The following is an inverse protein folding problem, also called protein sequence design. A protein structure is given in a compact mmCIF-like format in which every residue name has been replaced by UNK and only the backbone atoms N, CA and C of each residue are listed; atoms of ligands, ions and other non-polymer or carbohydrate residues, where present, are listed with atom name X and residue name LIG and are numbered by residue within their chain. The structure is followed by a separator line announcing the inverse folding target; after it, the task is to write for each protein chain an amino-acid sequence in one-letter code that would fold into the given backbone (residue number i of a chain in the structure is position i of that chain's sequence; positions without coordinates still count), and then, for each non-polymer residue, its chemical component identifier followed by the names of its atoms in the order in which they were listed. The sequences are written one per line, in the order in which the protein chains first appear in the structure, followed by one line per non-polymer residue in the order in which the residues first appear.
data_IF_749703809724
#
_entry.id   IF_749703809724
#
_cell.length_a   1.000
_cell.length_b   1.000
_cell.length_c   1.000
_cell.angle_alpha   90.00
_cell.angle_beta   90.00
_cell.angle_gamma   90.00
#
_symmetry.space_group_name_H-M   'P 1'
#
loop_
_entity.id
_entity.type
_entity.pdbx_description
1 polymer ?
#
# COMPACT_ATOMS: atom_id res chain seq x y z
N UNK A 1 1.46 -18.24 -7.33
CA UNK A 1 2.42 -17.12 -6.61
C UNK A 1 1.49 -15.95 -7.22
N UNK A 2 1.52 -15.08 -6.91
CA UNK A 2 0.40 -13.69 -7.36
C UNK A 2 1.31 -12.67 -8.29
N UNK A 3 0.92 -12.17 -9.19
CA UNK A 3 1.41 -11.37 -10.60
C UNK A 3 2.25 -9.99 -9.80
N UNK A 4 1.32 -9.42 -8.63
CA UNK A 4 2.45 -8.11 -8.88
C UNK A 4 2.18 -7.85 -7.48
N UNK A 5 2.91 -6.77 -6.74
CA UNK A 5 2.41 -6.03 -6.03
C UNK A 5 2.36 -4.17 -6.28
N UNK A 6 1.04 -3.79 -5.49
CA UNK A 6 0.93 -2.46 -6.28
C UNK A 6 1.12 -1.70 -5.14
N UNK A 7 1.76 -0.53 -5.05
CA UNK A 7 2.08 0.93 -3.59
C UNK A 7 0.86 1.73 -4.46
N UNK A 8 -0.19 2.03 -3.66
CA UNK A 8 -1.29 3.71 -3.83
C UNK A 8 -0.60 4.36 -2.35
N UNK A 9 0.60 5.10 -2.82
CA UNK A 9 0.96 5.85 -1.99
C UNK A 9 0.35 7.57 -1.51
N UNK A 10 0.80 8.06 -0.98
CA UNK A 10 0.33 9.85 -0.92
C UNK A 10 0.14 9.81 0.54
N UNK A 11 0.22 11.38 0.71
CA UNK A 11 -0.10 11.96 1.92
C UNK A 11 -2.00 12.49 2.30
N UNK A 12 -1.99 12.25 3.33
CA UNK A 12 -3.53 12.30 3.91
C UNK A 12 -4.23 13.32 2.48
N UNK A 13 -5.45 13.36 2.65
CA UNK A 13 -6.27 14.09 1.51
C UNK A 13 -5.71 13.86 -0.02
N UNK A 14 -4.92 13.30 -0.54
CA UNK A 14 -4.27 13.43 -2.00
C UNK A 14 -5.35 12.33 -2.42
N UNK A 15 -6.67 12.10 -2.54
CA UNK A 15 -7.83 11.24 -2.91
C UNK A 15 -7.02 9.54 -3.47
N UNK A 16 -6.31 9.09 -2.48
CA UNK A 16 -5.77 8.11 -2.45
C UNK A 16 -6.77 7.00 -2.40
N UNK A 17 -7.76 6.57 -1.15
CA UNK A 17 -9.14 5.73 -0.82
C UNK A 17 -10.10 6.04 -2.47
N UNK A 18 -10.19 7.69 -2.30
CA UNK A 18 -11.23 7.87 -3.83
C UNK A 18 -10.45 6.99 -5.01
N UNK A 19 -9.58 6.96 -5.38
CA UNK A 19 -8.63 5.69 -6.39
C UNK A 19 -9.11 4.63 -6.06
N UNK A 20 -8.73 4.62 -4.57
CA UNK A 20 -8.97 2.49 -4.61
C UNK A 20 -10.63 2.22 -4.34
N UNK A 21 -11.31 2.94 -4.08
CA UNK A 21 -12.87 2.67 -5.01
C UNK A 21 -13.12 2.65 -5.75
N UNK A 22 -12.72 3.98 -6.70
CA UNK A 22 -12.59 4.09 -8.94
C UNK A 22 -12.17 2.20 -9.21
N UNK A 23 -11.05 1.73 -8.64
CA UNK A 23 -10.40 0.66 -8.94
C UNK A 23 -11.45 -0.62 -8.89
N UNK A 24 -11.92 -0.63 -7.75
CA UNK A 24 -12.70 -1.52 -7.06
C UNK A 24 -13.55 -1.68 -7.96
N UNK A 25 -14.22 -0.46 -8.33
CA UNK A 25 -15.51 -0.40 -9.43
C UNK A 25 -14.99 -0.86 -10.93
N UNK A 26 -13.96 -0.31 -11.11
CA UNK A 26 -13.51 -0.92 -12.53
C UNK A 26 -12.84 -2.23 -12.65
N UNK A 27 -12.98 -3.11 -11.05
CA UNK A 27 -11.97 -4.50 -11.28
C UNK A 27 -13.33 -5.28 -11.33
N UNK A 28 -14.38 -4.64 -10.32
CA UNK A 28 -15.57 -5.67 -9.71
C UNK A 28 -16.89 -5.56 -10.21
N UNK A 29 -17.00 -4.83 -11.36
CA UNK A 29 -18.22 -4.94 -12.16
C UNK A 29 -19.41 -4.80 -11.60
N UNK A 30 -19.66 -4.04 -10.53
CA UNK A 30 -20.92 -4.26 -10.11
C UNK A 30 -20.79 -2.45 -9.92
N UNK A 31 -21.98 -2.45 -10.95
CA UNK A 31 -22.43 -0.84 -10.65
C UNK A 31 -22.14 0.42 -11.47
N UNK A 32 -21.73 -0.06 -12.82
CA UNK A 32 -21.08 1.16 -14.06
C UNK A 32 -22.71 1.40 -14.26
N UNK A 33 -23.42 1.56 -14.05
CA UNK A 33 -25.27 1.92 -13.95
C UNK A 33 -25.16 3.40 -13.98
N UNK A 34 -24.86 3.80 -13.13
CA UNK A 34 -25.54 5.21 -12.39
C UNK A 34 -24.34 6.56 -12.38
N UNK A 35 -22.87 6.50 -12.59
CA UNK A 35 -22.07 7.44 -13.35
C UNK A 35 -22.44 8.34 -14.51
N UNK A 36 -22.71 9.52 -14.75
CA UNK A 36 -22.53 10.25 -15.83
C UNK A 36 -21.99 9.44 -16.82
N UNK A 37 -22.73 9.57 -17.87
CA UNK A 37 -22.21 8.66 -18.70
C UNK A 37 -21.38 9.29 -20.07
N UNK A 38 -19.38 8.65 -20.12
CA UNK A 38 -19.17 9.50 -21.03
C UNK A 38 -17.71 8.96 -20.50
N UNK A 39 -16.91 9.57 -19.65
CA UNK A 39 -15.80 8.76 -18.89
C UNK A 39 -15.21 7.55 -18.77
N UNK A 40 -16.66 6.88 -17.69
CA UNK A 40 -16.15 5.51 -17.72
C UNK A 40 -16.78 4.84 -18.75
N UNK A 41 -16.88 4.79 -19.81
CA UNK A 41 -17.17 3.78 -20.56
C UNK A 41 -16.40 4.25 -21.36
N UNK A 42 -15.33 4.81 -21.67
CA UNK A 42 -14.22 5.01 -22.54
C UNK A 42 -12.81 4.64 -21.65
N UNK A 43 -13.12 4.72 -20.24
CA UNK A 43 -12.28 3.75 -19.25
C UNK A 43 -12.49 2.09 -19.39
N UNK A 44 -13.39 1.74 -19.35
CA UNK A 44 -14.40 0.34 -19.20
C UNK A 44 -14.04 -0.48 -20.65
N UNK A 45 -14.25 0.40 -21.92
CA UNK A 45 -13.64 0.17 -23.08
C UNK A 45 -11.94 -0.11 -22.74
N UNK A 46 -11.48 0.49 -22.61
CA UNK A 46 -9.75 0.35 -21.91
C UNK A 46 -10.18 -0.89 -21.35
N UNK A 47 -10.33 -1.32 -20.10
CA UNK A 47 -10.77 -2.15 -19.55
C UNK A 47 -11.17 -3.35 -20.11
N UNK A 48 -12.13 -3.65 -20.53
CA UNK A 48 -12.45 -4.68 -21.28
C UNK A 48 -11.79 -5.77 -21.91
N UNK A 49 -10.96 -5.19 -22.77
CA UNK A 49 -9.93 -5.84 -23.67
C UNK A 49 -9.02 -6.56 -23.33
N UNK A 50 -8.72 -6.28 -21.59
CA UNK A 50 -7.51 -7.06 -21.26
C UNK A 50 -8.16 -8.30 -19.96
N UNK A 51 -9.20 -7.61 -19.26
CA UNK A 51 -9.93 -8.54 -17.80
C UNK A 51 -9.91 -9.81 -17.54
N UNK A 52 -9.88 -10.35 -18.76
CA UNK A 52 -10.47 -11.66 -18.21
C UNK A 52 -9.41 -13.11 -17.39
N UNK A 53 -8.28 -12.19 -17.25
CA UNK A 53 -7.61 -13.13 -16.47
C UNK A 53 -6.78 -12.88 -14.95
N UNK A 54 -6.98 -11.48 -14.82
CA UNK A 54 -6.33 -11.05 -13.23
C UNK A 54 -7.30 -10.74 -11.98
N UNK A 55 -7.04 -10.97 -10.58
CA UNK A 55 -7.57 -10.46 -9.79
C UNK A 55 -7.25 -9.58 -8.78
N UNK A 56 -8.14 -8.44 -8.64
CA UNK A 56 -7.58 -7.63 -7.97
C UNK A 56 -7.57 -8.01 -6.56
N UNK A 57 -6.72 -7.58 -5.54
CA UNK A 57 -7.12 -7.58 -4.12
C UNK A 57 -6.67 -6.32 -3.57
N UNK A 58 -7.11 -5.75 -2.60
CA UNK A 58 -7.18 -4.43 -2.12
C UNK A 58 -6.87 -4.97 -0.53
N UNK A 59 -5.61 -4.41 -0.08
CA UNK A 59 -5.42 -3.82 1.85
C UNK A 59 -5.47 -2.56 1.88
N UNK A 60 -6.24 -2.04 2.78
CA UNK A 60 -6.03 -0.64 2.88
C UNK A 60 -5.54 -1.09 4.78
N UNK A 61 -4.36 -0.27 5.19
CA UNK A 61 -3.97 0.15 6.09
C UNK A 61 -5.51 0.73 7.34
N UNK A 62 -5.38 1.77 6.96
CA UNK A 62 -6.78 2.63 7.91
C UNK A 62 -7.60 0.88 7.97
N UNK A 63 -8.17 0.29 7.08
CA UNK A 63 -9.46 -0.92 7.70
C UNK A 63 -8.83 -2.12 8.65
N UNK A 64 -6.92 -2.25 7.98
CA UNK A 64 -6.50 -3.56 9.05
C UNK A 64 -6.30 -2.51 10.88
N UNK A 65 -6.50 -1.40 10.57
CA UNK A 65 -5.68 -0.77 12.11
C UNK A 65 -7.83 -0.22 12.71
N UNK A 66 -8.52 -0.63 11.69
CA UNK A 66 -9.49 -0.15 12.27
C UNK A 66 -9.90 -0.04 13.68
N UNK A 67 -10.43 0.92 14.45
CA UNK A 67 -10.85 0.83 15.91
C UNK A 67 -9.40 0.50 16.62
N UNK A 68 -8.36 0.45 16.39
CA UNK A 68 -6.79 0.53 17.54
C UNK A 68 -6.00 1.70 17.06
N UNK A 69 -6.54 2.55 16.26
CA UNK A 69 -5.68 3.67 15.08
C UNK A 69 -4.83 4.63 16.32
N UNK A 70 -5.34 4.84 17.21
CA UNK A 70 -4.76 5.80 18.62
C UNK A 70 -3.94 5.05 19.28
N UNK A 71 -4.52 4.08 19.35
CA UNK A 71 -3.55 3.22 20.40
C UNK A 71 -2.08 3.16 19.83
N UNK A 72 -2.28 2.59 18.57
CA UNK A 72 -1.22 2.28 17.58
C UNK A 72 -0.21 3.67 16.64
N UNK A 73 -1.53 4.68 16.63
CA UNK A 73 -0.16 5.58 16.56
C UNK A 73 0.43 6.64 17.45
N UNK A 74 -0.31 6.72 18.18
CA UNK A 74 -0.05 7.24 19.93
C UNK A 74 1.75 7.08 19.94
N UNK A 75 1.90 5.66 19.48
CA UNK A 75 3.73 5.40 19.80
C UNK A 75 3.98 5.68 18.05
N UNK A 76 4.94 6.07 17.90
CA UNK A 76 5.98 5.95 16.60
C UNK A 76 6.49 4.76 16.64
N UNK A 77 7.22 3.85 17.16
CA UNK A 77 7.60 2.81 17.31
C UNK A 77 6.50 1.62 16.65
N UNK A 78 5.27 1.50 17.78
CA UNK A 78 4.47 0.39 17.78
C UNK A 78 4.04 0.78 16.19
N UNK A 79 3.76 1.82 15.27
CA UNK A 79 3.12 1.79 13.99
C UNK A 79 3.85 1.10 13.19
N UNK A 80 5.06 0.93 13.21
CA UNK A 80 6.38 0.84 12.47
C UNK A 80 6.61 -0.85 12.67
N UNK A 81 6.21 -1.21 13.74
CA UNK A 81 6.58 -2.67 14.14
C UNK A 81 5.01 -3.49 13.99
N UNK A 82 4.04 -2.80 13.49
CA UNK A 82 2.47 -3.43 12.90
C UNK A 82 2.60 -3.02 11.34
N UNK A 83 3.42 -2.35 11.15
CA UNK A 83 3.79 -2.27 9.30
C UNK A 83 4.89 -3.72 9.14
N UNK A 84 5.91 -3.71 9.71
CA UNK A 84 6.71 -4.62 9.54
C UNK A 84 6.07 -6.11 9.83
N UNK A 85 5.22 -6.21 10.99
CA UNK A 85 4.65 -7.53 11.19
C UNK A 85 4.00 -7.44 9.74
N UNK A 86 2.64 -6.78 9.39
CA UNK A 86 2.07 -6.95 8.14
C UNK A 86 2.82 -7.09 7.10
N UNK A 87 3.85 -6.93 6.58
CA UNK A 87 4.73 -6.98 5.42
C UNK A 87 5.37 -8.92 5.43
N UNK A 88 5.75 -8.77 6.68
CA UNK A 88 6.29 -10.26 6.82
C UNK A 88 5.81 -11.04 6.54
N UNK A 89 4.27 -11.08 7.12
CA UNK A 89 3.21 -11.75 7.11
C UNK A 89 2.63 -11.74 5.70
N UNK A 90 2.64 -10.91 4.73
CA UNK A 90 2.30 -10.85 3.27
C UNK A 90 3.02 -11.72 2.59
N UNK A 91 4.69 -11.34 2.77
CA UNK A 91 5.52 -12.36 2.35
C UNK A 91 5.37 -13.48 2.72
N UNK A 92 4.92 -13.93 4.16
CA UNK A 92 5.00 -15.62 4.51
C UNK A 92 3.54 -15.98 3.71
N UNK A 93 2.71 -15.38 3.23
CA UNK A 93 1.61 -15.66 3.07
C UNK A 93 1.88 -16.17 1.12
N UNK A 94 2.97 -15.44 0.64
CA UNK A 94 2.78 -15.58 -0.72
C UNK A 94 3.85 -16.60 -0.66
N UNK A 95 4.62 -16.80 0.16
CA UNK A 95 5.58 -18.16 -0.26
C UNK A 95 5.22 -19.74 0.24
N UNK A 96 3.95 -18.95 0.62
CA UNK A 96 3.43 -20.41 1.56
C UNK A 96 4.02 -20.90 2.75
N UNK A 97 4.78 -20.15 3.06
CA UNK A 97 6.19 -20.39 4.49
C UNK A 97 4.81 -20.31 6.11
N UNK A 98 4.39 -21.20 6.20
CA UNK A 98 3.46 -21.35 7.12
C UNK A 98 3.96 -21.60 8.75
N UNK A 99 5.19 -21.84 8.73
CA UNK A 99 6.26 -21.91 9.90
C UNK A 99 6.68 -21.07 10.62
N UNK A 100 6.47 -19.93 9.82
CA UNK A 100 7.57 -19.06 10.70
C UNK A 100 6.47 -17.45 10.75
N UNK A 101 5.57 -17.84 12.08
CA UNK A 101 5.52 -16.60 12.65
C UNK A 101 6.18 -15.51 13.21
N UNK A 102 5.86 -14.36 13.16
CA UNK A 102 6.75 -13.39 13.57
C UNK A 102 6.97 -13.16 15.04
N UNK A 103 7.55 -13.56 15.89
CA UNK A 103 7.71 -13.41 17.07
C UNK A 103 7.09 -12.22 18.11
N UNK A 104 6.95 -11.09 17.20
CA UNK A 104 6.60 -9.97 17.50
C UNK A 104 5.13 -10.06 18.69
N UNK A 105 5.70 -9.74 20.02
CA UNK A 105 4.07 -9.72 20.56
C UNK A 105 3.63 -8.20 20.64
N UNK A 106 2.75 -7.81 19.68
CA UNK A 106 1.93 -6.86 19.94
C UNK A 106 0.85 -6.80 20.58
N UNK A 107 0.11 -5.91 20.97
CA UNK A 107 -1.07 -5.98 21.92
C UNK A 107 -2.18 -6.35 21.00
N UNK A 108 -2.49 -6.02 19.74
CA UNK A 108 -3.52 -6.14 18.94
C UNK A 108 -2.83 -7.23 17.42
N UNK A 109 -2.01 -7.91 18.00
CA UNK A 109 -1.35 -8.42 16.51
C UNK A 109 -2.30 -9.29 15.73
N UNK A 110 -3.32 -10.25 17.17
CA UNK A 110 -4.14 -11.45 16.41
C UNK A 110 -4.85 -10.81 16.04
N UNK A 111 -5.90 -9.31 16.21
CA UNK A 111 -6.72 -9.23 15.22
C UNK A 111 -6.17 -8.58 13.95
N UNK A 112 -5.38 -7.43 13.84
CA UNK A 112 -5.20 -7.35 12.64
C UNK A 112 -4.53 -8.22 12.05
N UNK A 113 -3.95 -9.36 12.06
CA UNK A 113 -3.48 -10.95 11.22
C UNK A 113 -4.87 -11.20 10.62
N UNK A 114 -5.87 -11.83 11.40
CA UNK A 114 -6.81 -12.27 11.25
C UNK A 114 -7.76 -11.17 10.14
N UNK A 115 -7.68 -10.01 10.59
CA UNK A 115 -8.30 -8.83 9.22
C UNK A 115 -7.29 -8.93 7.70
N UNK A 116 -6.29 -9.23 7.84
CA UNK A 116 -5.10 -9.09 7.13
C UNK A 116 -5.36 -10.75 5.96
N UNK A 117 -5.09 -11.90 7.07
CA UNK A 117 -5.64 -12.95 6.24
C UNK A 117 -7.15 -13.25 5.48
N UNK A 118 -8.01 -12.28 6.11
CA UNK A 118 -9.17 -12.44 5.29
C UNK A 118 -9.14 -12.02 4.20
N UNK A 119 -8.55 -10.60 4.27
CA UNK A 119 -8.08 -10.00 2.78
C UNK A 119 -6.95 -10.59 1.84
N UNK A 120 -6.42 -11.28 2.28
CA UNK A 120 -5.06 -12.21 1.25
C UNK A 120 -6.36 -13.80 1.13
N UNK A 121 -7.17 -13.71 1.46
CA UNK A 121 -7.42 -15.26 1.48
C UNK A 121 -8.19 -15.99 0.04
N UNK A 122 -7.93 -14.79 -1.02
CA UNK A 122 -7.92 -15.51 -2.68
C UNK A 122 -7.15 -15.07 -3.31
N UNK A 123 -6.20 -14.78 -2.52
CA UNK A 123 -4.96 -14.21 -3.55
C UNK A 123 -4.64 -15.55 -4.31
N UNK A 124 -4.23 -15.71 -5.44
CA UNK A 124 -3.92 -16.95 -6.15
C UNK A 124 -2.86 -16.01 -7.46
N UNK A 125 -2.29 -17.01 -8.53
CA UNK A 125 -1.22 -16.47 -9.36
C UNK A 125 -1.50 -15.65 -10.24
N UNK A 126 -2.68 -15.30 -10.56
CA UNK A 126 -3.58 -14.52 -11.08
C UNK A 126 -3.86 -13.12 -10.63
N UNK A 127 -3.31 -12.85 -9.50
CA UNK A 127 -3.69 -12.18 -8.22
C UNK A 127 -2.95 -10.61 -8.38
N UNK A 128 -3.39 -9.61 -8.52
CA UNK A 128 -2.48 -8.66 -8.50
C UNK A 128 -2.92 -7.84 -6.95
N UNK A 129 -2.07 -7.63 -5.77
CA UNK A 129 -2.20 -7.14 -4.66
C UNK A 129 -1.74 -5.86 -4.72
N UNK A 130 -2.87 -4.83 -4.32
CA UNK A 130 -3.39 -3.08 -4.32
C UNK A 130 -3.14 -3.11 -2.94
N UNK A 131 -1.77 -2.55 -2.31
CA UNK A 131 -1.82 -2.15 -1.15
C UNK A 131 -1.97 -0.15 -0.79
N UNK A 132 -2.62 -0.05 0.06
CA UNK A 132 -3.06 1.40 0.14
C UNK A 132 -2.86 1.72 1.49
N UNK A 133 -1.51 2.88 1.69
CA UNK A 133 -0.95 3.56 2.81
C UNK A 133 -0.44 4.60 2.44
N UNK A 134 -0.21 5.75 3.75
CA UNK A 134 0.53 7.01 3.12
C UNK A 134 2.12 6.72 2.66
N UNK A 135 2.87 5.64 3.06
CA UNK A 135 4.02 4.92 2.52
C UNK A 135 5.32 5.99 2.50
N UNK A 136 4.95 7.26 3.62
CA UNK A 136 5.06 8.53 3.14
C UNK A 136 7.33 8.56 3.28
N UNK A 137 7.62 7.42 4.20
CA UNK A 137 9.08 7.03 3.96
C UNK A 137 9.60 5.82 2.94
N UNK A 138 10.84 6.15 2.01
CA UNK A 138 11.22 5.54 1.15
C UNK A 138 11.44 3.97 1.55
N UNK A 139 11.47 3.95 3.09
CA UNK A 139 12.04 2.55 3.80
C UNK A 139 10.81 1.91 3.66
N UNK A 140 9.46 2.10 3.72
CA UNK A 140 8.38 1.32 4.60
C UNK A 140 8.42 0.51 2.53
N UNK A 141 8.40 1.83 1.20
CA UNK A 141 8.16 1.22 0.28
C UNK A 141 8.63 0.10 -0.19
N UNK A 142 10.47 0.07 0.34
CA UNK A 142 11.70 -0.78 0.04
C UNK A 142 11.31 -1.96 0.00
N UNK A 143 10.69 -2.04 1.62
CA UNK A 143 10.62 -3.85 2.08
C UNK A 143 9.46 -4.10 1.11
N UNK A 144 8.10 -3.59 0.95
CA UNK A 144 7.84 -4.28 -0.52
C UNK A 144 8.10 -4.46 -1.53
N UNK A 145 9.00 -3.58 -2.17
CA UNK A 145 9.89 -4.07 -3.43
C UNK A 145 10.86 -5.23 -3.19
N UNK A 146 11.75 -5.40 -1.99
CA UNK A 146 12.29 -6.53 -1.90
C UNK A 146 11.65 -8.12 -1.55
N UNK A 147 10.60 -7.63 -1.15
CA UNK A 147 9.67 -8.92 -1.36
C UNK A 147 9.27 -9.08 -2.24
N UNK A 148 8.88 -8.10 -3.37
CA UNK A 148 8.52 -8.91 -5.29
C UNK A 148 10.06 -9.59 -5.57
N UNK A 149 10.94 -8.52 -5.07
CA UNK A 149 12.39 -9.04 -5.70
C UNK A 149 12.48 -10.79 -5.43
N UNK A 150 12.46 -10.95 -4.13
CA UNK A 150 12.83 -12.21 -3.63
C UNK A 150 11.88 -13.46 -3.98
N UNK A 151 10.62 -12.91 -4.07
CA UNK A 151 9.56 -13.81 -4.99
C UNK A 151 9.26 -13.74 -6.38
N UNK A 152 10.25 -12.80 -6.74
CA UNK A 152 10.30 -12.64 -8.50
C UNK A 152 8.90 -12.42 -8.77
N UNK A 153 7.98 -11.63 -8.52
CA UNK A 153 6.85 -10.89 -9.44
C UNK A 153 6.86 -9.39 -9.36
N UNK A 154 6.07 -8.97 -10.35
CA UNK A 154 6.15 -7.22 -10.27
C UNK A 154 5.94 -6.48 -9.50
N UNK A 155 6.39 -4.67 -9.02
CA UNK A 155 6.14 -4.22 -8.34
C UNK A 155 6.13 -2.85 -9.02
N UNK A 156 5.17 -2.14 -8.92
CA UNK A 156 5.04 -0.31 -8.67
C UNK A 156 4.97 -0.08 -7.50
N UNK A 157 5.31 1.44 -7.62
CA UNK A 157 4.53 2.50 -6.97
C UNK A 157 4.09 3.59 -7.42
N UNK A 158 2.84 3.93 -7.19
CA UNK A 158 2.09 5.03 -7.33
C UNK A 158 1.45 6.31 -6.20
N UNK A 159 2.16 7.25 -7.14
CA UNK A 159 2.15 8.33 -5.43
C UNK A 159 0.74 9.26 -6.27
N UNK A 160 -0.14 9.41 -5.14
CA UNK A 160 -1.21 10.36 -5.45
C UNK A 160 -0.33 11.29 -4.81
N UNK A 161 -0.03 12.78 -5.14
CA UNK A 161 -0.05 14.03 -4.43
C UNK A 161 -0.82 15.11 -4.54
N UNK A 162 -0.89 16.00 -3.77
CA UNK A 162 -1.52 17.09 -3.82
C UNK A 162 -0.36 18.41 -3.44
N UNK A 163 -0.47 19.68 -3.43
CA UNK A 163 0.23 20.85 -2.66
C UNK A 163 -0.40 20.39 -1.09
N UNK A 164 -0.11 20.99 -0.28
CA UNK A 164 -0.55 21.26 1.17
C UNK A 164 -1.48 22.06 1.66
N UNK A 165 -1.56 23.17 1.33
CA UNK A 165 -2.85 23.93 0.97
C UNK A 165 -4.19 23.22 0.30
N UNK A 166 -4.22 22.35 -0.41
CA UNK A 166 -5.17 21.50 -1.21
C UNK A 166 -5.79 20.36 -0.26
N UNK A 167 -4.50 19.80 -0.01
CA UNK A 167 -5.06 18.57 0.89
C UNK A 167 -5.68 18.92 2.68
N UNK A 168 -4.86 19.86 2.76
CA UNK A 168 -5.43 20.91 4.33
C UNK A 168 -7.35 21.39 3.73
N UNK A 169 -7.36 21.67 2.86
CA UNK A 169 -8.99 22.17 2.50
C UNK A 169 -9.77 20.88 2.18
N UNK A 170 -8.64 19.88 1.66
CA UNK A 170 -9.88 18.94 1.21
C UNK A 170 -9.70 18.39 2.68
N UNK A 171 -9.02 17.95 3.99
CA UNK A 171 -9.33 17.58 4.63
C UNK A 171 -10.39 17.74 5.77
N UNK A 172 -10.71 19.38 5.45
CA UNK A 172 -11.30 19.87 6.43
C UNK A 172 -13.11 19.32 5.66
N UNK A 173 -12.73 19.15 4.53
CA UNK A 173 -14.25 18.79 3.95
C UNK A 173 -14.57 17.09 4.15
N UNK A 174 -13.76 16.38 4.63
CA UNK A 174 -13.69 15.36 5.27
C UNK A 174 -14.96 14.98 6.52
N UNK A 175 -15.49 13.39 6.39
CA UNK A 175 -16.25 13.64 7.84
C UNK A 175 -15.73 13.34 8.74
N UNK A 176 -15.99 14.24 10.16
CA UNK A 176 -15.13 14.42 10.88
C UNK A 176 -14.12 13.29 12.19
N UNK A 177 -15.04 12.34 11.61
CA UNK A 177 -13.70 10.70 11.92
C UNK A 177 -13.41 10.24 11.45
N UNK A 178 -13.03 11.04 9.76
CA UNK A 178 -11.73 10.51 8.91
C UNK A 178 -11.51 11.64 8.66
N UNK A 179 -11.10 12.67 9.72
CA UNK A 179 -10.03 13.93 9.31
C UNK A 179 -8.74 13.58 9.96
N UNK A 180 -7.85 13.79 9.66
CA UNK A 180 -6.13 14.03 9.71
C UNK A 180 -6.29 15.20 10.47
N UNK A 181 -5.39 15.39 11.96
CA UNK A 181 -4.62 16.58 12.36
C UNK A 181 -4.15 17.58 11.25
N UNK A 182 -4.63 18.94 11.39
CA UNK A 182 -3.33 20.09 10.55
C UNK A 182 -1.72 19.27 10.88
N UNK A 183 -1.93 19.33 11.80
CA UNK A 183 -0.23 19.28 12.55
C UNK A 183 0.45 17.33 11.17
N UNK A 184 -0.29 16.66 12.01
CA UNK A 184 0.14 15.47 10.87
C UNK A 184 -0.01 15.42 9.59
N UNK A 185 -0.92 16.37 8.84
CA UNK A 185 -0.78 16.55 8.14
C UNK A 185 0.56 17.13 7.12
N UNK A 186 0.87 18.25 8.56
CA UNK A 186 2.15 18.58 7.95
C UNK A 186 3.36 17.96 8.05
N UNK A 187 3.45 17.37 9.08
CA UNK A 187 4.35 16.43 9.36
C UNK A 187 4.72 15.54 8.20
N UNK A 188 3.87 14.64 7.87
CA UNK A 188 3.64 13.76 6.93
C UNK A 188 4.09 14.48 6.08
N UNK A 189 4.15 15.96 5.34
CA UNK A 189 4.31 16.28 4.04
C UNK A 189 6.12 16.63 3.98
N UNK A 190 6.38 17.15 5.40
CA UNK A 190 7.68 17.66 5.99
C UNK A 190 8.48 16.20 5.64
N UNK A 191 8.27 15.27 5.33
CA UNK A 191 8.70 13.85 5.47
C UNK A 191 8.83 12.83 4.37
N UNK A 192 7.31 13.36 3.58
CA UNK A 192 7.37 12.53 2.33
C UNK A 192 8.35 12.92 0.97
N UNK A 193 9.14 11.75 0.87
CA UNK A 193 10.27 11.37 -0.32
C UNK A 193 9.36 11.07 -1.46
N UNK A 194 9.37 11.33 -2.00
CA UNK A 194 9.12 11.41 -3.99
C UNK A 194 10.59 10.86 -4.51
N UNK A 195 10.03 9.35 -5.31
CA UNK A 195 11.31 8.85 -6.23
C UNK A 195 10.77 9.45 -7.67
N UNK A 196 11.54 9.92 -8.44
CA UNK A 196 11.64 10.17 -9.68
C UNK A 196 11.33 8.78 -10.90
N UNK A 197 11.31 7.61 -10.15
CA UNK A 197 11.17 6.20 -10.98
C UNK A 197 9.65 6.36 -10.37
N UNK A 198 8.96 6.89 -9.49
CA UNK A 198 8.03 6.02 -9.07
C UNK A 198 6.81 6.73 -10.14
N UNK A 199 5.67 6.44 -10.21
CA UNK A 199 4.33 6.79 -10.93
C UNK A 199 3.68 8.30 -10.22
N UNK A 200 3.78 9.73 -10.66
CA UNK A 200 3.50 10.83 -9.79
C UNK A 200 2.02 10.79 -10.52
N UNK A 201 0.99 10.86 -10.10
CA UNK A 201 -0.40 11.59 -10.14
C UNK A 201 -0.52 12.96 -9.32
N UNK A 202 -0.06 13.84 -9.98
CA UNK A 202 -0.84 15.09 -9.26
C UNK A 202 -2.28 15.61 -9.62
N UNK A 203 -2.78 15.51 -8.22
CA UNK A 203 -3.88 15.39 -8.09
C UNK A 203 -4.63 17.12 -7.56
N UNK A 204 -3.37 17.94 -7.73
CA UNK A 204 -3.72 19.23 -6.97
C UNK A 204 -4.58 20.48 -7.78
N UNK A 205 -5.04 20.18 -8.74
CA UNK A 205 -6.14 21.61 -9.70
C UNK A 205 -7.41 20.22 -10.04
N UNK A 206 -7.02 19.74 -10.71
CA UNK A 206 -7.73 19.02 -11.15
C UNK A 206 -8.86 17.65 -10.29
N UNK A 207 -8.29 16.97 -9.29
CA UNK A 207 -8.20 15.78 -8.76
C UNK A 207 -8.06 14.78 -9.71
N UNK A 208 -8.65 13.62 -9.38
CA UNK A 208 -8.44 12.13 -10.62
C UNK A 208 -9.06 12.53 -11.81
N UNK A 209 -8.30 12.20 -12.74
CA UNK A 209 -8.99 12.22 -14.08
C UNK A 209 -8.54 11.00 -14.89
N UNK A 210 -9.16 11.21 -15.78
CA UNK A 210 -9.65 9.85 -16.86
C UNK A 210 -8.17 9.68 -17.66
N UNK A 211 -7.25 10.27 -17.96
CA UNK A 211 -5.71 10.58 -18.18
C UNK A 211 -4.91 9.97 -16.97
N UNK A 212 -5.05 10.59 -15.54
CA UNK A 212 -4.49 9.84 -14.36
C UNK A 212 -4.61 8.32 -14.20
N UNK A 213 -5.86 7.98 -14.43
CA UNK A 213 -6.57 6.29 -14.89
C UNK A 213 -5.44 5.40 -15.48
N UNK A 214 -6.10 6.20 -16.88
CA UNK A 214 -5.12 5.71 -17.67
C UNK A 214 -3.42 5.02 -17.96
N UNK A 215 -2.57 6.48 -17.19
CA UNK A 215 -1.46 6.38 -16.59
C UNK A 215 -1.58 5.29 -15.38
N UNK A 216 -2.05 4.97 -14.81
CA UNK A 216 -1.83 3.93 -13.47
C UNK A 216 -2.72 2.74 -14.00
N UNK A 217 -3.14 2.55 -14.94
CA UNK A 217 -3.55 1.13 -15.56
C UNK A 217 -2.40 0.62 -16.13
N UNK A 218 -1.78 1.35 -17.03
CA UNK A 218 -1.01 1.15 -17.75
C UNK A 218 0.30 0.84 -16.93
N UNK A 219 0.90 1.49 -15.91
CA UNK A 219 1.80 1.22 -14.78
C UNK A 219 1.88 -0.38 -14.11
N UNK A 220 0.12 -0.49 -13.51
CA UNK A 220 -0.03 -1.59 -12.99
C UNK A 220 0.49 -2.74 -14.55
N UNK A 221 -0.35 -2.48 -15.65
CA UNK A 221 -0.19 -3.74 -16.35
C UNK A 221 1.85 -3.89 -16.53
N UNK A 222 2.64 -2.84 -17.25
CA UNK A 222 3.77 -3.05 -17.09
C UNK A 222 4.39 -3.70 -16.34
N UNK A 223 4.15 -3.62 -14.77
CA UNK A 223 4.26 -4.35 -13.88
C UNK A 223 4.31 -5.62 -13.69
N UNK A 224 2.78 -5.68 -13.89
CA UNK A 224 2.93 -7.28 -14.52
C UNK A 224 3.02 -8.07 -15.31
N UNK A 225 4.04 -7.52 -16.24
CA UNK A 225 4.24 -8.01 -17.62
C UNK A 225 5.91 -8.27 -17.03
N UNK A 226 6.89 -6.99 -16.39
CA UNK A 226 7.85 -7.60 -15.59
C UNK A 226 8.14 -7.42 -14.61
N UNK A 227 8.60 -8.73 -14.07
CA UNK A 227 8.83 -9.75 -12.91
C UNK A 227 9.89 -8.58 -12.20
N UNK A 228 10.12 -8.49 -11.03
CA UNK A 228 11.76 -8.20 -10.35
C UNK A 228 12.56 -9.09 -10.35
N UNK A 229 13.72 -8.64 -10.81
CA UNK A 229 14.73 -9.63 -10.78
C UNK A 229 15.35 -10.16 -9.08
N UNK A 230 15.49 -11.27 -8.87
CA UNK A 230 16.44 -11.15 -7.82
C UNK A 230 17.81 -10.77 -7.55
N UNK A 231 18.37 -10.29 -6.41
CA UNK A 231 19.36 -9.70 -6.31
C UNK A 231 20.49 -10.59 -6.17
N UNK A 232 21.88 -10.17 -6.89
CA UNK A 232 22.66 -10.70 -7.12
C UNK A 232 23.11 -10.61 -5.22
N UNK A 233 23.27 -11.65 -4.73
CA UNK A 233 23.34 -12.14 -2.81
C UNK A 233 24.68 -11.68 -2.52
N UNK A 234 25.84 -11.03 -2.84
CA UNK A 234 27.12 -11.50 -2.36
C UNK A 234 27.17 -10.56 -1.23
N UNK A 235 26.93 -9.09 -1.70
CA UNK A 235 27.23 -7.76 -1.22
C UNK A 235 25.62 -7.07 0.09
N UNK A 236 24.47 -7.08 -1.02
CA UNK A 236 23.94 -6.76 -0.32
C UNK A 236 22.97 -7.05 1.17
N UNK A 237 23.38 -8.77 0.75
CA UNK A 237 22.34 -9.17 2.02
C UNK A 237 23.00 -9.25 3.40
N UNK A 238 24.50 -8.55 3.54
CA UNK A 238 24.79 -8.49 4.96
C UNK A 238 24.63 -7.13 5.13
N UNK A 239 24.01 -5.90 4.47
CA UNK A 239 23.98 -5.28 4.26
C UNK A 239 22.39 -5.07 4.83
N UNK A 240 21.70 -5.61 4.35
CA UNK A 240 20.01 -6.38 4.63
C UNK A 240 20.19 -7.08 5.62
N UNK A 241 20.69 -7.86 5.86
CA UNK A 241 20.42 -8.51 7.27
C UNK A 241 20.89 -7.78 8.41
N UNK A 242 22.24 -6.56 8.55
CA UNK A 242 22.45 -5.68 9.28
C UNK A 242 21.58 -4.56 9.75
N UNK A 243 20.45 -4.12 8.86
CA UNK A 243 19.07 -3.67 8.82
C UNK A 243 18.01 -4.43 9.67
N UNK A 244 17.76 -5.51 8.99
CA UNK A 244 16.55 -6.36 9.35
C UNK A 244 17.16 -6.89 11.10
N UNK A 245 18.47 -7.46 11.10
CA UNK A 245 19.26 -7.08 12.84
C UNK A 245 19.41 -5.94 13.85
N UNK A 246 19.69 -4.83 12.92
CA UNK A 246 19.25 -3.48 13.75
C UNK A 246 17.81 -3.19 14.19
N UNK A 247 16.90 -3.57 13.20
CA UNK A 247 15.06 -2.97 13.66
C UNK A 247 14.53 -3.92 14.27
N UNK A 248 15.37 -5.44 13.59
CA UNK A 248 14.99 -6.71 15.48
C UNK A 248 15.31 -6.58 16.97
N UNK A 249 16.74 -5.74 16.77
CA UNK A 249 17.75 -5.69 17.99
C UNK A 249 17.25 -4.48 18.75
N UNK A 250 16.49 -3.53 18.04
CA UNK A 250 16.15 -2.82 18.35
C UNK A 250 14.30 -2.78 19.18
N UNK A 251 13.64 -3.67 18.05
CA UNK A 251 12.33 -4.20 18.35
C UNK A 251 12.84 -4.92 20.10
N UNK A 252 13.93 -5.82 19.67
CA UNK A 252 14.08 -6.85 20.86
C UNK A 252 14.16 -5.85 22.55
N UNK A 253 15.10 -4.82 22.31
CA UNK A 253 15.42 -3.71 23.23
C UNK A 253 14.04 -3.40 23.71
N UNK A 254 13.18 -2.76 23.04
CA UNK A 254 11.84 -2.31 23.29
C UNK A 254 10.83 -3.29 23.98
N UNK A 255 10.95 -4.32 23.47
CA UNK A 255 9.83 -5.05 24.27
C UNK A 255 10.09 -5.44 25.52
N UNK A 256 11.78 -4.94 26.18
CA UNK A 256 12.26 -5.61 27.30
C UNK A 256 11.77 -4.41 28.08
N UNK A 257 11.65 -3.47 27.63
CA UNK A 257 11.49 -1.35 28.13
C UNK A 257 9.79 -1.59 28.64
N UNK A 258 8.90 -2.28 28.32
CA UNK A 258 7.50 -2.35 27.93
C UNK A 258 6.91 -3.59 28.90
N UNK A 259 7.76 -4.19 29.77
CA UNK A 259 7.34 -4.99 30.65
C UNK A 259 8.24 -4.08 32.32
#
# INVERSE_FOLDING_TARGET
MIKCIILICGPPACLKSTLIEILQLICNHHHIINLEYLCIKKIYEIFNRKKQENQYNFLSFDDLFFGYENDIIENESNWKLYRLLIANEIENYILSNVEKHSLINLKYSSQILNRLYQSLNNLNHNSILIIEDNFYYSSMRHRYHQIAQRVQIGFAIIHLYSNISIALQRNQKREISKRVSNISIENIYSKYDLSNDDLIIDTTNQGLTSEHLHRILQRIEQACNEPEQQLNIINDEERYLATEINQQNVIYQISQTLT
#
